data_IF_142837823222
#
_entry.id   IF_142837823222
#
_cell.length_a   1.000
_cell.length_b   1.000
_cell.length_c   1.000
_cell.angle_alpha   90.00
_cell.angle_beta   90.00
_cell.angle_gamma   90.00
#
_symmetry.space_group_name_H-M   'P 1'
#
loop_
_entity.id
_entity.type
_entity.pdbx_description
1 polymer ?
#
# COMPACT_ATOMS: atom_id res chain seq x y z
N UNK A 1 -7.35 2.92 27.83
CA UNK A 1 -7.27 2.87 26.07
C UNK A 1 -5.92 4.11 26.12
N UNK A 2 -5.82 5.14 26.48
CA UNK A 2 -5.05 6.29 26.11
C UNK A 2 -3.74 5.70 26.43
N UNK A 3 -3.54 5.08 27.80
CA UNK A 3 -1.80 3.95 27.68
C UNK A 3 -1.90 3.10 27.01
N UNK A 4 -2.64 2.42 26.42
CA UNK A 4 -2.48 1.69 25.18
C UNK A 4 -1.86 2.34 24.03
N UNK A 5 -2.65 3.22 23.98
CA UNK A 5 -2.39 3.76 22.48
C UNK A 5 -1.23 4.55 22.49
N UNK A 6 -0.67 5.28 23.45
CA UNK A 6 0.72 5.57 23.46
C UNK A 6 1.56 4.85 23.27
N UNK A 7 1.62 3.74 24.27
CA UNK A 7 2.46 2.14 24.33
C UNK A 7 2.86 1.76 22.76
N UNK A 8 1.72 1.96 21.88
CA UNK A 8 1.93 1.59 20.53
C UNK A 8 2.55 2.78 19.90
N UNK A 9 1.74 3.63 19.86
CA UNK A 9 2.84 4.90 19.07
C UNK A 9 4.33 4.84 19.63
N UNK A 10 4.39 4.77 20.77
CA UNK A 10 6.06 4.84 20.52
C UNK A 10 6.89 3.81 20.30
N UNK A 11 6.13 2.48 20.58
CA UNK A 11 6.89 1.47 19.91
C UNK A 11 6.97 1.38 18.47
N UNK A 12 5.54 2.10 17.88
CA UNK A 12 5.78 1.89 15.79
C UNK A 12 7.09 3.34 15.59
N UNK A 13 7.27 4.17 16.46
CA UNK A 13 7.72 4.78 16.45
C UNK A 13 9.67 4.47 16.82
N UNK A 14 10.15 3.53 17.35
CA UNK A 14 11.30 2.63 17.89
C UNK A 14 11.43 2.05 16.94
N UNK A 15 10.68 0.85 16.54
CA UNK A 15 11.12 -0.31 15.71
C UNK A 15 10.91 0.69 14.04
N UNK A 16 10.21 1.84 13.91
CA UNK A 16 10.65 2.30 12.64
C UNK A 16 12.40 3.17 12.48
N UNK A 17 12.78 3.59 13.36
CA UNK A 17 13.42 4.42 13.32
C UNK A 17 14.94 3.92 13.89
N UNK A 18 14.73 2.65 14.91
CA UNK A 18 15.80 2.01 15.18
C UNK A 18 15.92 0.72 14.63
N UNK A 19 15.10 0.52 13.89
CA UNK A 19 15.33 -1.02 13.37
C UNK A 19 14.73 -0.93 11.24
N UNK A 20 14.14 -0.71 11.06
CA UNK A 20 13.82 -0.73 9.46
C UNK A 20 13.98 0.29 8.60
N UNK A 21 14.33 1.42 9.28
CA UNK A 21 14.49 2.70 8.05
C UNK A 21 16.37 2.57 8.20
N UNK A 22 16.82 1.76 9.15
CA UNK A 22 18.44 1.83 9.21
C UNK A 22 18.73 0.42 8.61
N UNK A 23 17.84 -0.41 8.52
CA UNK A 23 17.96 -1.28 7.79
C UNK A 23 17.74 -0.94 6.07
N UNK A 24 16.87 0.09 5.39
CA UNK A 24 17.27 -0.41 4.47
C UNK A 24 18.46 0.75 4.11
N UNK A 25 18.21 1.98 4.92
CA UNK A 25 19.84 2.55 4.25
C UNK A 25 20.75 1.92 4.46
N UNK A 26 21.06 1.38 5.01
CA UNK A 26 22.30 0.70 5.06
C UNK A 26 22.28 -0.46 3.76
N UNK A 27 21.68 -1.37 3.59
CA UNK A 27 21.39 -2.34 2.65
C UNK A 27 20.85 -2.01 0.90
N UNK A 28 19.74 -1.68 1.60
CA UNK A 28 19.04 -1.38 0.37
C UNK A 28 19.70 -0.06 -0.34
N UNK A 29 19.85 0.92 0.22
CA UNK A 29 20.06 2.19 -0.73
C UNK A 29 21.73 1.76 -1.39
N UNK A 30 21.41 2.25 -3.01
CA UNK A 30 22.17 2.68 -3.65
C UNK A 30 23.09 3.69 -4.11
N UNK A 31 24.57 3.47 -2.95
CA UNK A 31 25.08 4.93 -3.35
C UNK A 31 26.02 5.15 -4.67
N UNK A 32 25.94 4.49 -5.56
CA UNK A 32 26.72 4.54 -6.78
C UNK A 32 25.61 5.24 -7.71
N UNK A 33 24.97 4.16 -7.88
CA UNK A 33 23.48 4.67 -9.23
C UNK A 33 22.35 5.50 -8.55
N UNK A 34 21.96 5.68 -7.29
CA UNK A 34 20.78 6.20 -7.32
C UNK A 34 20.14 5.25 -6.59
N UNK A 35 18.69 5.55 -6.31
CA UNK A 35 17.43 4.76 -5.87
C UNK A 35 17.88 3.42 -4.78
N UNK A 36 17.44 2.83 -4.86
CA UNK A 36 16.48 1.53 -3.77
C UNK A 36 17.20 0.16 -4.02
N UNK A 37 18.05 -0.85 -4.02
CA UNK A 37 17.67 -2.12 -4.31
C UNK A 37 16.44 -2.71 -3.21
N UNK A 38 15.54 -3.92 -3.47
CA UNK A 38 14.94 -3.99 -2.39
C UNK A 38 15.21 -6.14 -2.67
N UNK A 39 16.01 -6.92 -3.30
CA UNK A 39 16.04 -8.14 -3.87
C UNK A 39 17.29 -8.28 -2.31
N UNK A 40 17.13 -8.21 -1.58
CA UNK A 40 17.49 -8.32 -0.16
C UNK A 40 17.67 -9.77 0.61
N UNK A 41 18.52 -10.47 1.13
CA UNK A 41 18.78 -11.27 1.81
C UNK A 41 18.36 -11.08 3.49
N UNK A 42 18.21 -12.21 4.10
CA UNK A 42 18.02 -12.17 5.49
C UNK A 42 19.08 -11.37 6.51
N UNK A 43 20.21 -11.74 5.97
CA UNK A 43 21.61 -11.04 6.73
C UNK A 43 21.82 -9.45 6.22
N UNK A 44 21.04 -9.13 4.97
CA UNK A 44 21.36 -7.60 4.50
C UNK A 44 22.19 -7.91 3.17
N UNK A 45 22.35 -8.82 2.94
CA UNK A 45 23.14 -8.57 1.42
C UNK A 45 22.34 -9.21 0.30
N UNK A 46 23.03 -8.29 -0.92
CA UNK A 46 22.09 -8.42 -2.22
C UNK A 46 21.66 -9.87 -2.68
N UNK A 47 20.95 -9.87 -3.02
CA UNK A 47 20.27 -11.33 -3.98
C UNK A 47 20.42 -11.22 -5.21
N UNK A 48 20.00 -9.59 -5.70
CA UNK A 48 20.11 -9.28 -7.20
C UNK A 48 19.94 -7.96 -6.92
N UNK A 49 20.60 -7.12 -8.05
CA UNK A 49 20.90 -5.69 -8.64
C UNK A 49 19.30 -5.06 -9.14
N UNK A 50 18.51 -5.59 -9.14
CA UNK A 50 17.40 -5.23 -10.39
C UNK A 50 16.62 -4.43 -9.59
N UNK A 51 15.84 -3.26 -10.10
CA UNK A 51 15.60 -2.05 -9.30
C UNK A 51 13.90 -2.08 -9.70
N UNK A 52 13.11 -2.52 -8.70
CA UNK A 52 11.69 -2.42 -9.22
C UNK A 52 11.83 -0.74 -9.04
N UNK A 53 11.15 -0.47 -10.03
CA UNK A 53 9.98 0.65 -10.37
C UNK A 53 9.30 1.35 -9.31
N UNK A 54 8.33 0.60 -9.02
CA UNK A 54 7.01 0.27 -7.78
C UNK A 54 8.30 0.75 -6.44
N UNK A 55 8.73 0.07 -6.53
CA UNK A 55 9.86 0.38 -4.74
C UNK A 55 10.76 2.01 -4.79
N UNK A 56 11.04 2.25 -6.22
CA UNK A 56 11.64 3.39 -6.14
C UNK A 56 10.46 4.41 -5.61
N UNK A 57 9.38 4.30 -5.92
CA UNK A 57 8.66 5.57 -5.99
C UNK A 57 8.29 5.10 -4.56
N UNK A 58 7.82 4.26 -3.88
CA UNK A 58 7.30 3.62 -2.54
C UNK A 58 8.33 3.78 -1.72
N UNK A 59 9.50 4.49 -1.57
CA UNK A 59 10.31 4.33 -0.62
C UNK A 59 10.84 5.46 -0.61
N UNK A 60 11.19 6.44 -1.72
CA UNK A 60 10.97 8.03 -1.94
C UNK A 60 9.77 8.46 -1.22
N UNK A 61 9.00 8.01 -1.42
CA UNK A 61 7.25 8.50 -0.46
C UNK A 61 7.20 7.86 0.90
N UNK A 62 7.97 6.80 1.47
CA UNK A 62 7.98 6.39 2.66
C UNK A 62 8.98 7.55 3.23
N UNK A 63 10.73 7.10 2.57
CA UNK A 63 11.15 8.30 3.27
C UNK A 63 10.99 10.03 3.71
N UNK A 64 10.36 10.42 2.48
CA UNK A 64 9.75 11.57 2.60
C UNK A 64 8.71 12.06 4.13
N UNK A 65 7.98 11.14 3.88
CA UNK A 65 7.15 10.74 4.99
C UNK A 65 7.50 10.66 6.10
N UNK A 66 8.43 9.59 6.46
CA UNK A 66 9.16 9.43 7.98
C UNK A 66 9.69 10.95 8.40
N UNK A 67 10.24 11.61 7.75
CA UNK A 67 10.92 12.85 7.66
C UNK A 67 9.78 13.83 7.86
N UNK A 68 8.76 14.26 6.86
CA UNK A 68 7.61 14.85 7.37
C UNK A 68 6.87 14.81 8.61
N UNK A 69 6.76 13.38 9.50
CA UNK A 69 5.99 13.21 10.72
C UNK A 69 6.92 12.46 11.64
N UNK A 70 7.96 12.11 11.54
CA UNK A 70 8.46 11.59 12.71
C UNK A 70 9.54 12.45 13.52
N UNK A 71 10.46 12.53 12.76
CA UNK A 71 11.78 13.39 12.41
C UNK A 71 12.46 14.02 11.15
N UNK A 72 12.96 15.08 11.70
CA UNK A 72 13.73 15.96 10.25
C UNK A 72 14.77 15.14 10.04
N UNK A 73 14.97 14.33 9.95
CA UNK A 73 16.20 13.44 9.50
C UNK A 73 16.99 13.76 8.06
N UNK A 74 17.72 14.17 8.01
CA UNK A 74 18.47 14.93 6.78
C UNK A 74 19.25 13.61 5.92
N UNK A 75 19.29 12.44 6.46
CA UNK A 75 19.35 11.29 5.76
C UNK A 75 18.39 10.56 4.68
N UNK A 76 17.30 10.76 5.53
CA UNK A 76 16.05 10.35 5.08
C UNK A 76 15.71 11.16 3.80
N UNK A 77 15.94 12.40 4.28
CA UNK A 77 15.71 13.44 2.87
C UNK A 77 16.52 13.30 1.73
N UNK A 78 17.76 12.69 2.09
CA UNK A 78 19.01 12.15 0.67
C UNK A 78 18.43 11.17 0.36
N UNK A 79 18.34 10.38 1.03
CA UNK A 79 17.79 9.25 0.17
C UNK A 79 16.63 9.31 -0.48
N UNK A 80 15.63 10.01 0.04
CA UNK A 80 14.28 10.16 -1.27
C UNK A 80 14.80 10.95 -1.82
N UNK A 81 15.76 12.11 -2.35
CA UNK A 81 16.09 12.98 -3.08
C UNK A 81 16.75 12.03 -3.94
N UNK A 82 17.70 11.06 -3.73
CA UNK A 82 18.68 10.11 -4.51
C UNK A 82 17.46 9.35 -5.30
N UNK A 83 16.61 8.98 -4.67
CA UNK A 83 15.70 7.83 -5.33
C UNK A 83 14.82 8.52 -6.30
N UNK A 84 14.35 9.63 -6.23
CA UNK A 84 13.55 10.67 -7.21
C UNK A 84 14.27 11.12 -8.54
N UNK A 85 15.76 10.72 -7.86
CA UNK A 85 16.66 11.81 -9.20
C UNK A 85 16.97 10.36 -10.09
N UNK A 86 17.04 9.27 -9.34
CA UNK A 86 17.07 8.25 -10.04
C UNK A 86 15.72 7.64 -11.05
N UNK A 87 14.57 8.11 -10.40
CA UNK A 87 13.32 7.92 -10.98
C UNK A 87 13.28 9.00 -12.41
N UNK A 88 13.66 10.38 -11.97
CA UNK A 88 13.53 11.08 -13.15
C UNK A 88 14.62 10.53 -14.49
N UNK A 89 15.79 10.43 -13.69
CA UNK A 89 16.46 10.20 -15.11
C UNK A 89 16.51 8.48 -15.76
N UNK A 90 15.70 7.59 -14.95
CA UNK A 90 16.01 5.91 -15.55
C UNK A 90 14.56 5.50 -15.85
N UNK A 91 13.54 5.87 -15.33
CA UNK A 91 12.18 4.97 -15.05
C UNK A 91 11.14 5.16 -16.15
N UNK A 92 11.58 6.17 -17.13
CA UNK A 92 10.03 6.86 -17.85
C UNK A 92 11.11 6.15 -19.19
N UNK A 93 9.72 5.85 -20.19
CA UNK A 93 9.94 5.44 -21.04
C UNK A 93 9.63 6.61 -22.23
N UNK A 94 9.99 6.85 -23.64
CA UNK A 94 9.77 7.78 -24.61
C UNK A 94 8.40 7.97 -24.80
N UNK A 95 7.57 6.59 -24.71
CA UNK A 95 5.74 7.30 -24.57
C UNK A 95 5.44 8.00 -23.46
N UNK A 96 6.36 8.14 -22.08
CA UNK A 96 5.95 9.15 -21.04
C UNK A 96 5.12 7.53 -19.98
N UNK A 97 4.73 6.35 -20.32
CA UNK A 97 4.90 5.81 -19.15
C UNK A 97 6.00 5.08 -18.59
N UNK A 98 5.72 4.99 -17.56
CA UNK A 98 7.20 4.21 -16.78
C UNK A 98 7.20 2.59 -16.89
N UNK A 99 8.41 2.67 -16.77
CA UNK A 99 9.33 1.00 -16.55
C UNK A 99 8.64 0.27 -15.19
N UNK A 100 8.74 -0.96 -15.07
CA UNK A 100 7.86 -1.69 -13.80
C UNK A 100 9.28 -2.64 -13.21
N UNK A 101 10.57 -2.41 -13.97
CA UNK A 101 11.79 -2.91 -13.72
C UNK A 101 13.00 -2.44 -14.69
N UNK A 102 14.43 -1.95 -13.86
CA UNK A 102 15.78 -1.61 -14.52
C UNK A 102 16.64 -2.11 -13.98
N UNK A 103 17.35 -2.24 -14.73
CA UNK A 103 19.13 -2.67 -14.11
C UNK A 103 19.76 -1.60 -13.08
N UNK A 104 20.56 -2.24 -12.19
CA UNK A 104 21.03 -1.45 -11.29
C UNK A 104 21.34 0.15 -11.72
N UNK A 105 22.43 0.38 -13.59
CA UNK A 105 22.25 1.52 -13.58
C UNK A 105 21.32 2.06 -14.55
N UNK A 106 19.87 1.45 -14.49
CA UNK A 106 18.70 1.86 -14.77
C UNK A 106 18.22 1.77 -16.69
N UNK A 107 18.92 0.98 -17.29
CA UNK A 107 18.95 -0.04 -18.83
C UNK A 107 17.24 -0.27 -18.35
N UNK A 108 16.34 -0.39 -18.95
CA UNK A 108 14.88 -1.00 -18.94
C UNK A 108 14.81 -2.17 -19.34
N UNK A 109 14.16 -2.89 -18.33
CA UNK A 109 13.83 -4.70 -18.15
C UNK A 109 12.85 -4.98 -18.30
N UNK A 110 11.74 -4.49 -18.01
CA UNK A 110 10.40 -4.86 -18.04
C UNK A 110 9.39 -3.89 -17.76
N UNK A 111 8.36 -3.02 -18.56
CA UNK A 111 6.72 -2.75 -18.87
C UNK A 111 5.95 -3.57 -18.38
N UNK A 112 5.03 -3.08 -17.42
CA UNK A 112 3.81 -3.57 -17.04
C UNK A 112 2.63 -2.62 -18.21
N UNK A 113 1.56 -3.41 -18.30
CA UNK A 113 -0.48 -2.70 -18.23
C UNK A 113 -1.00 -1.72 -17.54
N UNK A 114 0.03 -1.74 -15.91
CA UNK A 114 -0.67 -0.93 -14.94
C UNK A 114 0.06 0.52 -15.19
N UNK A 115 -0.25 1.30 -14.43
CA UNK A 115 -0.21 2.75 -13.90
C UNK A 115 0.55 2.42 -12.31
N UNK A 116 1.09 1.50 -11.91
CA UNK A 116 1.42 1.61 -10.77
C UNK A 116 2.85 2.22 -10.16
N UNK A 117 3.58 2.03 -11.38
CA UNK A 117 4.86 2.79 -11.26
C UNK A 117 4.51 4.22 -11.58
N UNK A 118 3.55 4.87 -11.95
CA UNK A 118 3.42 6.45 -12.55
C UNK A 118 2.87 6.71 -11.00
N UNK A 119 2.06 5.58 -10.12
CA UNK A 119 1.08 6.06 -9.09
C UNK A 119 2.24 6.21 -7.92
N UNK A 120 2.69 5.42 -7.51
CA UNK A 120 3.93 5.18 -6.74
C UNK A 120 5.19 6.27 -6.58
N UNK A 121 5.16 6.39 -8.31
CA UNK A 121 5.98 8.03 -8.55
C UNK A 121 5.39 9.66 -7.87
N UNK A 122 4.32 9.25 -8.45
CA UNK A 122 3.72 10.60 -8.03
C UNK A 122 3.52 11.04 -6.56
N UNK A 123 2.95 10.01 -6.02
CA UNK A 123 2.90 10.57 -4.35
C UNK A 123 4.26 10.66 -3.78
N UNK A 124 5.43 9.70 -4.40
CA UNK A 124 6.58 10.24 -3.68
C UNK A 124 7.30 11.51 -3.84
N UNK A 125 6.92 11.92 -5.22
CA UNK A 125 7.14 13.49 -5.42
C UNK A 125 6.28 14.41 -4.84
N UNK A 126 5.40 14.37 -4.63
CA UNK A 126 4.37 15.21 -3.41
C UNK A 126 4.61 14.89 -2.00
N UNK A 127 4.87 13.83 -1.77
CA UNK A 127 5.61 13.99 -0.66
C UNK A 127 6.85 14.37 -0.24
N UNK A 128 7.52 14.60 -1.18
CA UNK A 128 9.16 15.03 -1.21
C UNK A 128 8.81 16.52 -1.35
N UNK A 129 7.99 16.95 -2.02
CA UNK A 129 7.61 18.66 -2.08
C UNK A 129 7.13 19.28 -0.91
N UNK A 130 6.65 18.17 0.06
CA UNK A 130 5.78 18.53 1.55
C UNK A 130 7.15 18.57 2.34
N UNK A 131 8.32 17.52 2.14
CA UNK A 131 9.56 17.60 2.70
C UNK A 131 11.18 18.80 2.62
N UNK A 132 10.90 18.90 1.11
CA UNK A 132 11.53 19.53 1.04
C UNK A 132 11.38 21.37 0.54
N UNK A 133 10.02 21.57 0.73
CA UNK A 133 9.70 22.85 0.50
C UNK A 133 9.49 23.12 -1.28
N UNK A 134 10.24 22.07 -1.64
CA UNK A 134 10.21 23.05 -3.36
C UNK A 134 8.96 22.44 -3.93
N UNK A 135 7.95 23.03 -4.26
CA UNK A 135 6.62 22.95 -4.87
C UNK A 135 7.09 22.53 -6.47
N UNK A 136 7.92 22.48 -6.95
CA UNK A 136 7.96 21.86 -8.22
C UNK A 136 7.99 20.34 -8.21
N UNK A 137 8.25 19.75 -7.37
CA UNK A 137 8.11 18.09 -7.65
C UNK A 137 6.13 18.24 -7.52
N UNK A 138 5.75 19.32 -6.51
CA UNK A 138 4.11 18.88 -6.19
C UNK A 138 3.98 19.40 -8.03
N UNK A 139 3.80 20.22 -8.39
CA UNK A 139 3.73 20.28 -10.05
C UNK A 139 4.01 18.99 -10.87
N UNK A 140 5.04 18.24 -10.86
CA UNK A 140 5.56 17.11 -11.42
C UNK A 140 4.75 15.76 -10.95
N UNK A 141 4.25 16.04 -9.61
CA UNK A 141 3.02 14.95 -9.16
C UNK A 141 1.94 14.64 -10.04
N UNK A 142 1.49 16.50 -9.82
CA UNK A 142 -0.03 16.90 -10.71
C UNK A 142 0.51 16.32 -12.04
N UNK A 143 1.12 16.37 -12.43
CA UNK A 143 1.59 16.50 -14.36
C UNK A 143 1.41 14.61 -14.21
N UNK A 144 2.14 14.13 -13.69
CA UNK A 144 2.11 12.74 -13.80
C UNK A 144 0.57 12.40 -13.68
N UNK A 145 0.22 12.85 -12.47
CA UNK A 145 -1.40 11.93 -12.31
C UNK A 145 -2.51 12.60 -13.45
N UNK A 146 -2.28 13.14 -13.75
CA UNK A 146 -3.08 13.64 -15.33
C UNK A 146 -2.60 13.04 -16.42
N UNK A 147 -1.46 12.78 -16.67
CA UNK A 147 -0.86 11.44 -17.59
C UNK A 147 -1.65 10.28 -17.20
N UNK A 148 -1.65 9.87 -15.58
CA UNK A 148 -2.08 8.31 -15.76
C UNK A 148 -3.48 8.14 -16.01
N UNK A 149 -4.27 9.76 -15.60
CA UNK A 149 -6.10 9.21 -15.82
C UNK A 149 -6.30 9.19 -17.55
N UNK A 150 -4.78 9.88 -18.48
CA UNK A 150 -4.65 10.17 -19.95
C UNK A 150 -4.66 8.91 -20.42
N UNK A 151 -3.80 8.06 -19.74
CA UNK A 151 -3.37 6.72 -20.09
C UNK A 151 -4.29 5.76 -19.74
N UNK A 152 -5.25 6.00 -18.98
CA UNK A 152 -6.68 4.95 -18.39
C UNK A 152 -7.46 5.04 -19.40
N UNK A 153 -7.97 6.73 -19.67
CA UNK A 153 -8.87 6.81 -20.38
C UNK A 153 -8.60 6.78 -22.45
N UNK A 154 -7.57 6.46 -22.52
CA UNK A 154 -6.63 6.94 -24.05
C UNK A 154 -7.12 4.96 -24.24
N UNK A 155 -7.75 4.82 -25.46
CA UNK A 155 -7.36 3.08 -26.02
C UNK A 155 -6.47 3.02 -26.33
N UNK A 156 -5.57 1.86 -26.40
CA UNK A 156 -4.12 1.52 -26.62
C UNK A 156 -3.20 1.65 -26.07
N UNK A 157 -3.25 3.16 -25.21
CA UNK A 157 -2.36 3.56 -24.05
C UNK A 157 -1.53 2.45 -22.96
N UNK A 158 -2.95 1.34 -22.65
CA UNK A 158 -2.32 0.51 -21.90
C UNK A 158 -2.88 -0.38 -22.62
N UNK A 159 -2.22 -1.51 -22.34
CA UNK A 159 -2.74 -3.22 -22.93
C UNK A 159 -3.75 -3.80 -22.09
N UNK A 160 -5.00 -4.40 -22.67
CA UNK A 160 -6.41 -4.71 -21.70
C UNK A 160 -5.71 -5.98 -21.35
N UNK A 161 -5.93 -6.24 -20.14
CA UNK A 161 -5.73 -7.53 -18.78
C UNK A 161 -6.73 -8.32 -19.42
N UNK A 162 -8.15 -7.97 -19.98
CA UNK A 162 -8.71 -8.71 -20.54
C UNK A 162 -9.02 -8.62 -21.46
N UNK A 163 -9.53 -9.90 -22.55
CA UNK A 163 -9.67 -9.72 -23.66
C UNK A 163 -11.41 -9.88 -24.42
N UNK A 164 -11.87 -9.20 -25.50
CA UNK A 164 -13.48 -9.44 -26.02
C UNK A 164 -13.87 -10.76 -25.14
N UNK A 165 -13.27 -11.62 -25.34
CA UNK A 165 -14.29 -12.78 -24.76
C UNK A 165 -14.54 -13.02 -23.45
N UNK A 166 -14.26 -12.18 -22.08
CA UNK A 166 -13.81 -11.83 -21.03
C UNK A 166 -14.09 -10.22 -20.81
N UNK A 167 -15.06 -9.92 -20.38
CA UNK A 167 -15.19 -8.56 -20.33
C UNK A 167 -15.32 -8.29 -18.90
N UNK A 168 -14.17 -7.76 -18.14
CA UNK A 168 -14.12 -7.55 -16.97
C UNK A 168 -13.23 -6.23 -16.33
N UNK A 169 -13.88 -5.75 -15.40
CA UNK A 169 -12.89 -5.07 -14.82
C UNK A 169 -12.10 -5.22 -13.63
N UNK A 170 -11.25 -4.86 -13.12
CA UNK A 170 -10.33 -4.99 -11.70
C UNK A 170 -10.48 -3.87 -10.89
N UNK A 171 -10.73 -4.23 -9.21
CA UNK A 171 -10.50 -3.22 -8.14
C UNK A 171 -9.19 -2.51 -8.04
N UNK A 172 -8.05 -3.32 -8.07
CA UNK A 172 -6.89 -2.72 -7.53
C UNK A 172 -6.43 -1.27 -7.90
N UNK A 173 -7.19 -1.08 -8.99
CA UNK A 173 -6.74 0.30 -10.44
C UNK A 173 -7.79 1.55 -9.39
N UNK A 174 -8.88 1.28 -9.30
CA UNK A 174 -10.01 2.24 -8.45
C UNK A 174 -9.51 2.23 -6.79
N UNK A 175 -9.00 1.31 -6.07
CA UNK A 175 -8.38 1.80 -5.20
C UNK A 175 -7.27 2.23 -5.20
N UNK A 176 -6.09 2.40 -6.31
CA UNK A 176 -4.96 2.90 -5.94
C UNK A 176 -5.19 4.61 -5.90
N UNK A 177 -6.04 4.60 -7.45
CA UNK A 177 -6.35 6.28 -7.88
C UNK A 177 -7.25 7.18 -6.43
N UNK A 178 -7.52 6.40 -5.27
CA UNK A 178 -8.06 7.03 -4.25
C UNK A 178 -7.07 7.63 -3.17
N UNK A 179 -6.24 6.37 -3.08
CA UNK A 179 -4.94 6.86 -2.18
C UNK A 179 -3.93 8.18 -2.99
N UNK A 180 -3.56 7.78 -4.70
CA UNK A 180 -2.76 8.62 -5.40
C UNK A 180 -3.48 10.36 -5.54
N UNK A 181 -4.59 10.45 -5.78
CA UNK A 181 -5.08 11.44 -5.61
C UNK A 181 -5.30 12.53 -4.24
N UNK A 182 -6.15 11.36 -3.39
CA UNK A 182 -5.91 12.03 -2.05
C UNK A 182 -4.15 12.14 -1.41
N UNK A 183 -2.82 11.77 -1.66
CA UNK A 183 -1.84 12.29 -1.19
C UNK A 183 -1.54 13.32 -1.93
N UNK A 184 -1.35 13.71 -3.55
CA UNK A 184 -0.95 15.01 -4.21
C UNK A 184 -2.03 15.92 -3.59
N UNK A 185 -3.20 15.95 -3.09
CA UNK A 185 -4.50 16.90 -2.75
C UNK A 185 -3.92 17.62 -1.46
N UNK A 186 -2.84 16.83 -0.88
CA UNK A 186 -2.51 17.31 0.50
C UNK A 186 -1.54 18.34 0.34
N UNK A 187 -0.84 18.64 -0.80
CA UNK A 187 0.10 19.00 -1.47
C UNK A 187 0.04 20.75 -2.29
N UNK A 188 -0.66 19.88 -3.23
CA UNK A 188 -1.03 20.66 -4.41
C UNK A 188 -2.24 20.84 -4.41
N UNK A 189 -3.78 21.66 -4.58
CA UNK A 189 -4.81 22.01 -4.89
C UNK A 189 -5.10 21.69 -6.39
N UNK A 190 -6.36 21.34 -6.85
CA UNK A 190 -6.28 20.54 -8.18
C UNK A 190 -7.54 20.13 -8.37
N UNK A 191 -9.03 20.66 -9.07
CA UNK A 191 -10.15 20.02 -8.66
C UNK A 191 -10.29 18.71 -9.29
N UNK A 192 -9.30 18.09 -10.49
CA UNK A 192 -8.93 16.98 -11.08
C UNK A 192 -9.04 15.61 -10.10
N UNK A 193 -8.50 15.87 -8.67
CA UNK A 193 -8.16 15.34 -7.74
C UNK A 193 -9.25 14.60 -6.96
N UNK A 194 -10.05 15.57 -6.19
CA UNK A 194 -11.58 15.58 -6.22
C UNK A 194 -12.65 14.79 -7.15
N UNK A 195 -12.09 15.13 -8.14
CA UNK A 195 -13.17 14.77 -9.23
C UNK A 195 -12.79 13.07 -9.14
N UNK A 196 -11.41 12.52 -9.18
CA UNK A 196 -11.01 11.20 -9.51
C UNK A 196 -11.67 10.22 -7.71
N UNK A 197 -11.11 11.10 -7.08
CA UNK A 197 -11.85 10.10 -5.84
C UNK A 197 -12.81 9.96 -5.95
N UNK A 198 -14.35 11.00 -6.14
CA UNK A 198 -15.50 10.71 -6.62
C UNK A 198 -15.75 9.75 -7.29
N UNK A 199 -15.23 10.07 -8.51
CA UNK A 199 -15.79 8.61 -9.43
C UNK A 199 -14.77 7.25 -9.15
N UNK A 200 -13.59 7.16 -8.14
CA UNK A 200 -13.58 6.13 -7.75
C UNK A 200 -14.39 5.29 -6.62
N UNK A 201 -14.74 6.50 -5.85
CA UNK A 201 -16.14 6.08 -4.69
C UNK A 201 -17.36 5.17 -5.37
N UNK A 202 -17.47 5.79 -6.54
CA UNK A 202 -18.47 5.38 -7.27
C UNK A 202 -18.22 4.21 -8.36
N UNK A 203 -16.87 4.36 -8.64
CA UNK A 203 -17.02 3.16 -9.45
C UNK A 203 -16.50 1.62 -8.40
N UNK A 204 -16.34 2.42 -7.40
CA UNK A 204 -16.17 0.84 -5.73
C UNK A 204 -16.97 0.11 -5.77
N UNK A 205 -18.85 0.50 -5.62
CA UNK A 205 -19.72 0.19 -5.74
C UNK A 205 -19.79 -1.15 -6.40
N UNK A 206 -19.57 -1.19 -7.66
CA UNK A 206 -19.72 -2.12 -8.29
C UNK A 206 -18.46 -3.41 -8.00
N UNK A 207 -18.40 -3.56 -6.77
CA UNK A 207 -17.03 -4.92 -6.45
C UNK A 207 -17.49 -4.86 -5.34
N UNK A 208 -18.23 -4.31 -4.27
CA UNK A 208 -19.45 -4.74 -2.84
C UNK A 208 -20.71 -5.44 -3.10
N UNK A 209 -20.39 -6.88 -2.82
CA UNK A 209 -21.45 -7.97 -2.82
C UNK A 209 -22.09 -8.48 -1.49
N UNK A 210 -23.12 -7.51 -1.54
CA UNK A 210 -23.48 -8.07 -0.16
C UNK A 210 -23.89 -9.60 -0.07
N UNK A 211 -24.08 -10.21 -0.63
CA UNK A 211 -25.02 -11.51 -1.11
C UNK A 211 -23.38 -12.26 -0.33
N UNK A 212 -22.49 -11.80 -0.23
CA UNK A 212 -21.01 -12.74 -0.13
C UNK A 212 -20.41 -11.63 0.81
N UNK A 213 -21.36 -10.73 1.60
CA UNK A 213 -20.47 -10.37 2.64
C UNK A 213 -18.85 -9.54 1.77
N UNK A 214 -18.94 -9.16 0.76
CA UNK A 214 -17.75 -9.22 0.27
C UNK A 214 -17.41 -8.22 -0.90
N UNK A 215 -16.13 -7.58 -0.76
CA UNK A 215 -15.23 -7.07 -1.83
C UNK A 215 -14.27 -7.86 -2.83
N UNK A 216 -15.14 -7.84 -4.16
CA UNK A 216 -14.44 -8.90 -4.90
C UNK A 216 -13.29 -8.11 -5.92
N UNK A 217 -12.32 -8.62 -6.29
CA UNK A 217 -10.91 -7.94 -6.81
C UNK A 217 -11.73 -7.92 -8.53
N UNK A 218 -12.46 -8.77 -8.77
CA UNK A 218 -12.62 -8.64 -10.13
C UNK A 218 -14.64 -8.92 -10.07
N UNK A 219 -14.85 -8.02 -11.07
CA UNK A 219 -16.22 -8.31 -11.60
C UNK A 219 -16.48 -7.58 -13.01
N UNK A 220 -17.60 -7.83 -13.61
CA UNK A 220 -17.88 -7.78 -15.08
C UNK A 220 -18.24 -5.92 -15.35
N UNK A 221 -18.21 -5.46 -16.31
CA UNK A 221 -18.67 -3.79 -16.62
C UNK A 221 -19.02 -3.51 -16.16
N UNK A 222 -20.54 -3.43 -15.57
CA UNK A 222 -21.86 -3.18 -14.64
C UNK A 222 -21.67 -3.53 -13.29
N UNK A 223 -21.08 -4.14 -12.94
CA UNK A 223 -20.68 -5.36 -11.62
C UNK A 223 -21.31 -6.10 -11.65
N UNK A 224 -21.06 -6.72 -12.97
CA UNK A 224 -21.56 -8.49 -12.77
C UNK A 224 -21.05 -9.60 -12.09
N UNK A 225 -21.65 -9.58 -11.11
CA UNK A 225 -21.12 -11.57 -10.69
C UNK A 225 -20.28 -12.36 -11.82
N UNK A 226 -19.01 -12.57 -11.60
CA UNK A 226 -18.57 -13.44 -12.49
C UNK A 226 -18.14 -14.61 -11.63
N UNK A 227 -18.94 -16.08 -12.14
CA UNK A 227 -18.94 -17.46 -11.15
C UNK A 227 -18.01 -17.87 -12.13
N UNK A 228 -16.30 -17.14 -11.87
CA UNK A 228 -15.54 -18.14 -12.43
C UNK A 228 -14.20 -18.41 -11.36
N UNK A 229 -13.24 -19.20 -10.98
CA UNK A 229 -12.23 -18.97 -10.05
C UNK A 229 -11.42 -17.65 -9.65
N UNK A 230 -11.61 -16.86 -10.97
CA UNK A 230 -11.22 -15.92 -10.15
C UNK A 230 -11.52 -14.57 -10.31
N UNK A 231 -12.74 -14.62 -10.58
CA UNK A 231 -14.32 -14.08 -10.24
C UNK A 231 -14.57 -13.76 -8.81
N UNK A 232 -14.12 -14.70 -8.04
CA UNK A 232 -14.73 -15.37 -6.68
C UNK A 232 -13.78 -14.85 -5.65
N UNK A 233 -12.10 -14.48 -6.28
CA UNK A 233 -11.67 -13.96 -5.45
C UNK A 233 -11.64 -12.96 -5.02
N UNK A 234 -11.57 -12.79 -3.68
CA UNK A 234 -11.46 -12.13 -2.05
C UNK A 234 -10.32 -11.92 -2.06
N UNK A 235 -9.25 -10.57 -1.86
CA UNK A 235 -8.17 -10.24 -1.33
C UNK A 235 -8.49 -9.48 0.22
N UNK A 236 -8.49 -10.29 1.36
CA UNK A 236 -8.82 -9.20 2.54
C UNK A 236 -7.72 -7.93 2.81
N UNK A 237 -6.45 -8.76 2.31
CA UNK A 237 -5.39 -7.16 2.06
C UNK A 237 -6.03 -6.36 1.40
N UNK A 238 -6.55 -6.08 0.24
CA UNK A 238 -6.75 -5.17 -1.01
C UNK A 238 -8.25 -4.60 -0.17
N UNK A 239 -9.08 -5.13 0.17
CA UNK A 239 -10.50 -5.18 1.18
C UNK A 239 -10.09 -4.09 2.74
N UNK A 240 -9.44 -4.76 2.94
CA UNK A 240 -8.99 -3.69 4.05
C UNK A 240 -8.01 -2.57 3.94
N UNK A 241 -6.94 -2.22 2.88
CA UNK A 241 -6.48 -1.56 2.29
C UNK A 241 -7.54 -0.21 1.84
N UNK A 242 -8.68 -0.98 0.96
CA UNK A 242 -9.64 0.13 0.79
C UNK A 242 -10.39 0.49 1.83
N UNK A 243 -10.65 -0.41 2.21
CA UNK A 243 -11.56 0.67 3.56
C UNK A 243 -11.02 1.48 4.54
N UNK A 244 -9.18 1.59 4.28
CA UNK A 244 -8.84 2.78 5.21
C UNK A 244 -8.77 3.59 4.53
N UNK A 245 -8.67 3.65 3.18
CA UNK A 245 -8.51 4.88 2.39
C UNK A 245 -9.43 5.74 2.09
N UNK A 246 -10.85 4.27 2.63
CA UNK A 246 -12.10 5.01 2.17
C UNK A 246 -12.44 5.81 3.99
N UNK A 247 -11.66 5.38 4.94
CA UNK A 247 -12.01 5.94 6.17
C UNK A 247 -11.23 7.13 6.18
N UNK A 248 -10.01 7.18 5.53
CA UNK A 248 -9.40 8.60 5.53
C UNK A 248 -9.87 9.64 4.60
N UNK A 249 -10.26 9.00 3.23
CA UNK A 249 -11.25 10.06 2.38
C UNK A 249 -12.31 10.85 3.62
N UNK A 250 -13.55 9.68 4.23
CA UNK A 250 -14.33 10.10 4.63
C UNK A 250 -13.92 11.13 6.46
N UNK A 251 -12.58 10.82 6.87
CA UNK A 251 -12.10 11.97 8.26
C UNK A 251 -12.08 13.37 7.00
N UNK A 252 -11.41 13.56 5.87
CA UNK A 252 -10.97 14.28 5.11
C UNK A 252 -12.34 15.60 4.75
N UNK A 253 -13.27 14.82 4.64
CA UNK A 253 -14.87 15.27 4.30
C UNK A 253 -15.71 15.71 5.72
N UNK A 254 -14.81 15.20 6.90
CA UNK A 254 -15.75 15.45 8.10
C UNK A 254 -16.37 14.55 8.51
N UNK A 255 -16.03 12.99 8.56
CA UNK A 255 -17.03 11.85 8.50
C UNK A 255 -17.54 11.55 8.04
N UNK A 256 -17.77 11.92 6.28
CA UNK A 256 -19.02 11.97 5.63
C UNK A 256 -19.43 9.69 5.89
N UNK A 257 -20.80 10.75 6.02
CA UNK A 257 -21.43 9.35 6.92
C UNK A 257 -21.36 7.76 5.88
N UNK A 258 -21.97 8.14 4.43
CA UNK A 258 -22.27 7.45 3.18
C UNK A 258 -20.71 6.76 3.34
N UNK A 259 -20.01 7.14 3.01
CA UNK A 259 -18.59 7.23 2.88
C UNK A 259 -17.96 5.87 4.15
N UNK A 260 -18.29 6.72 5.61
CA UNK A 260 -17.81 5.80 6.58
C UNK A 260 -18.31 4.45 7.10
N UNK A 261 -19.87 4.74 6.63
CA UNK A 261 -20.62 3.27 7.10
C UNK A 261 -20.24 2.14 5.77
N UNK A 262 -20.51 2.78 4.84
CA UNK A 262 -19.50 1.60 3.76
C UNK A 262 -17.94 0.88 3.95
N UNK A 263 -17.03 2.09 4.18
CA UNK A 263 -16.14 1.89 4.69
C UNK A 263 -15.72 0.32 6.11
N UNK A 264 -16.58 0.75 7.29
CA UNK A 264 -16.41 -0.30 8.07
C UNK A 264 -17.38 -1.70 7.64
N UNK A 265 -18.44 -1.44 6.72
CA UNK A 265 -19.08 -2.50 6.22
C UNK A 265 -17.69 -3.48 5.60
N UNK A 266 -17.06 -2.79 4.75
CA UNK A 266 -15.80 -3.25 3.96
C UNK A 266 -14.76 -3.94 4.72
N UNK A 267 -14.56 -2.93 5.56
CA UNK A 267 -13.19 -3.58 6.94
C UNK A 267 -14.11 -5.15 7.78
N UNK A 268 -15.83 -5.31 8.50
CA UNK A 268 -15.96 -5.68 8.74
C UNK A 268 -15.82 -7.26 8.28
N UNK A 269 -16.80 -7.17 6.98
CA UNK A 269 -16.58 -8.00 6.34
C UNK A 269 -14.90 -8.68 5.69
N UNK A 270 -14.08 -8.28 5.72
CA UNK A 270 -12.61 -8.14 5.35
C UNK A 270 -12.17 -8.88 6.32
N UNK A 271 -12.69 -8.86 7.68
CA UNK A 271 -12.13 -9.14 8.64
C UNK A 271 -12.34 -10.36 8.57
N UNK A 272 -13.83 -10.79 8.45
CA UNK A 272 -14.44 -12.31 9.32
C UNK A 272 -14.01 -12.89 7.97
N UNK A 273 -14.08 -12.89 6.35
CA UNK A 273 -12.95 -13.37 5.36
C UNK A 273 -11.62 -13.55 6.10
N UNK A 274 -10.85 -12.74 6.32
CA UNK A 274 -9.40 -13.04 6.24
C UNK A 274 -9.13 -13.52 7.53
N UNK A 275 -9.30 -12.99 9.11
CA UNK A 275 -8.92 -13.70 10.52
C UNK A 275 -8.94 -15.00 10.27
N UNK A 276 -7.88 -15.91 10.60
CA UNK A 276 -7.40 -17.23 10.99
C UNK A 276 -8.12 -17.40 12.04
N UNK A 277 -8.76 -18.20 12.89
CA UNK A 277 -9.54 -18.28 13.91
C UNK A 277 -8.73 -19.36 14.46
N UNK A 278 -7.73 -20.25 14.04
CA UNK A 278 -7.25 -21.18 14.50
C UNK A 278 -5.67 -20.57 14.61
N UNK A 279 -5.20 -20.34 13.86
CA UNK A 279 -3.98 -19.67 14.08
C UNK A 279 -3.37 -17.75 13.95
N UNK A 280 -4.59 -17.09 13.79
CA UNK A 280 -4.51 -15.71 14.27
C UNK A 280 -3.62 -14.95 12.85
N UNK A 281 -4.04 -13.57 12.59
CA UNK A 281 -3.20 -13.36 11.09
C UNK A 281 -4.57 -13.50 10.20
N UNK A 282 -4.44 -12.26 9.40
CA UNK A 282 -4.82 -12.05 7.92
C UNK A 282 -4.75 -12.99 7.08
N UNK A 283 -5.47 -13.85 6.37
CA UNK A 283 -4.44 -15.11 5.32
C UNK A 283 -4.71 -14.25 4.01
N UNK A 284 -4.12 -15.09 2.76
CA UNK A 284 -4.09 -14.05 1.50
C UNK A 284 -5.31 -13.93 0.70
N UNK A 285 -5.64 -15.39 0.48
CA UNK A 285 -7.00 -14.98 -0.32
C UNK A 285 -8.18 -15.98 -0.20
N UNK A 286 -9.24 -15.74 -0.39
CA UNK A 286 -10.32 -16.39 -0.53
C UNK A 286 -10.83 -17.01 -1.26
N UNK A 287 -11.92 -17.36 -1.91
CA UNK A 287 -13.53 -17.81 -2.51
C UNK A 287 -14.49 -17.46 -2.10
N UNK A 288 -15.14 -16.43 -2.39
CA UNK A 288 -16.74 -16.17 -1.61
C UNK A 288 -17.80 -17.19 -1.96
N UNK A 289 -18.23 -18.41 -2.50
CA UNK A 289 -17.88 -19.32 -2.11
C UNK A 289 -17.69 -20.39 -1.07
N UNK A 290 -16.33 -20.10 -0.16
CA UNK A 290 -15.70 -21.24 0.26
C UNK A 290 -15.12 -22.69 -0.23
N UNK A 291 -15.00 -22.00 -2.15
CA UNK A 291 -13.92 -23.28 -2.44
C UNK A 291 -12.45 -22.82 -2.47
N UNK A 292 -11.82 -23.80 -3.41
CA UNK A 292 -10.24 -23.80 -3.17
C UNK A 292 -9.94 -22.32 -4.12
N UNK A 293 -9.42 -21.59 -3.91
CA UNK A 293 -8.88 -20.35 -4.82
C UNK A 293 -7.74 -21.01 -5.42
N UNK A 294 -7.31 -20.40 -6.43
CA UNK A 294 -6.29 -21.18 -7.55
C UNK A 294 -4.97 -20.44 -6.82
N UNK A 295 -4.88 -19.47 -6.02
CA UNK A 295 -3.32 -19.49 -5.68
C UNK A 295 -2.91 -20.15 -4.55
N UNK A 296 -1.95 -20.86 -4.60
CA UNK A 296 -1.10 -22.06 -3.53
C UNK A 296 -0.48 -21.45 -2.70
N UNK A 297 -0.44 -20.00 -2.16
CA UNK A 297 -0.20 -19.35 -1.38
C UNK A 297 -1.60 -18.48 -0.06
N UNK A 298 -2.90 -19.17 -1.03
CA UNK A 298 -4.41 -18.31 -0.63
C UNK A 298 -4.30 -18.41 1.05
N UNK A 299 -3.71 -19.25 1.55
CA UNK A 299 -3.71 -19.49 2.87
C UNK A 299 -2.41 -19.02 3.77
N UNK A 300 -1.59 -18.62 3.38
CA UNK A 300 -0.50 -17.96 3.79
C UNK A 300 -0.59 -16.55 4.33
N UNK A 301 0.22 -16.45 5.61
CA UNK A 301 0.49 -14.46 6.08
C UNK A 301 1.53 -14.01 5.57
N UNK A 302 1.01 -12.89 4.51
CA UNK A 302 1.99 -11.98 4.19
C UNK A 302 2.17 -10.56 4.81
N UNK A 303 3.07 -9.84 5.04
CA UNK A 303 3.25 -8.84 5.54
C UNK A 303 2.60 -7.92 5.94
N UNK A 304 1.99 -7.82 4.35
CA UNK A 304 1.37 -6.11 3.84
C UNK A 304 -0.12 -6.37 4.39
N UNK A 305 -0.85 -7.42 4.53
CA UNK A 305 -2.45 -7.35 4.63
C UNK A 305 -2.26 -6.90 6.23
N UNK A 306 -1.54 -7.54 6.78
CA UNK A 306 -1.50 -7.55 8.52
C UNK A 306 -1.37 -6.03 8.67
N UNK A 307 -0.39 -5.32 8.07
CA UNK A 307 0.22 -3.91 8.23
C UNK A 307 -1.23 -3.47 7.51
N UNK A 308 -1.73 -3.16 6.95
CA UNK A 308 -3.21 -2.31 5.91
C UNK A 308 -3.82 -2.60 7.30
N UNK A 309 -3.75 -4.12 8.11
CA UNK A 309 -5.75 -4.41 9.16
C UNK A 309 -5.18 -3.35 10.49
N UNK A 310 -3.79 -2.92 10.59
CA UNK A 310 -3.33 -2.23 11.63
C UNK A 310 -3.86 -0.70 11.48
N UNK A 311 -3.51 -0.51 10.30
CA UNK A 311 -4.48 1.15 10.23
C UNK A 311 -5.94 1.08 10.14
N UNK A 312 -6.20 0.03 9.27
CA UNK A 312 -7.89 0.23 9.13
C UNK A 312 -8.67 0.50 10.70
N UNK A 313 -7.78 -1.02 11.81
CA UNK A 313 -8.59 -0.40 12.89
C UNK A 313 -8.36 0.69 13.76
N UNK A 314 -7.45 0.96 13.51
CA UNK A 314 -7.26 2.74 14.29
C UNK A 314 -8.29 3.68 13.54
N UNK A 315 -8.16 3.45 12.23
CA UNK A 315 -9.21 4.69 11.75
C UNK A 315 -10.42 4.30 11.86
N UNK A 316 -11.23 3.44 12.07
CA UNK A 316 -12.29 2.46 12.12
C UNK A 316 -12.70 3.08 13.72
N UNK A 317 -11.52 2.93 14.73
CA UNK A 317 -11.94 3.40 15.96
C UNK A 317 -11.89 4.79 16.37
N UNK A 318 -10.77 5.67 15.53
CA UNK A 318 -11.65 7.13 15.31
C UNK A 318 -12.93 8.00 14.91
N UNK A 319 -13.23 6.73 13.67
CA UNK A 319 -14.49 6.91 13.42
C UNK A 319 -15.90 6.97 14.29
N UNK A 320 -15.81 6.03 14.77
CA UNK A 320 -16.76 5.39 15.78
C UNK A 320 -16.61 5.30 17.34
N UNK A 321 -15.45 5.24 17.98
CA UNK A 321 -15.58 5.04 19.56
C UNK A 321 -15.62 3.58 19.60
N UNK A 322 -16.09 2.84 18.32
CA UNK A 322 -16.06 1.23 19.43
C UNK A 322 -15.31 0.76 19.52
N UNK A 323 -14.79 0.13 20.25
CA UNK A 323 -13.98 -0.41 21.17
C UNK A 323 -13.69 -1.66 20.66
N UNK A 324 -14.54 -2.62 19.77
CA UNK A 324 -14.39 -3.72 18.81
C UNK A 324 -13.18 -3.64 18.07
N UNK A 325 -13.30 -2.33 17.38
CA UNK A 325 -12.07 -1.85 16.47
C UNK A 325 -10.47 -1.70 17.19
N UNK A 326 -10.73 -1.40 18.51
CA UNK A 326 -9.36 -1.46 19.57
C UNK A 326 -9.16 -3.15 19.57
N UNK A 327 -9.92 -4.05 20.10
CA UNK A 327 -9.77 -5.22 20.24
C UNK A 327 -8.81 -6.11 19.10
N UNK A 328 -10.08 -5.71 17.70
CA UNK A 328 -9.34 -6.06 16.57
C UNK A 328 -7.86 -5.61 16.05
N UNK A 329 -7.76 -4.16 16.68
CA UNK A 329 -5.95 -3.71 16.55
C UNK A 329 -5.25 -4.07 17.54
N UNK A 330 -5.62 -4.94 18.88
CA UNK A 330 -5.16 -5.51 19.52
C UNK A 330 -4.63 -7.04 19.37
N UNK A 331 -5.45 -7.64 18.66
CA UNK A 331 -5.44 -9.25 18.04
C UNK A 331 -4.28 -9.17 16.74
N UNK A 332 -4.65 -8.36 16.01
CA UNK A 332 -3.45 -7.92 14.69
C UNK A 332 -2.39 -7.58 15.08
N UNK A 333 -2.47 -6.56 15.83
CA UNK A 333 -0.63 -5.84 16.05
C UNK A 333 0.04 -6.86 16.95
N UNK A 334 -0.29 -7.50 17.76
CA UNK A 334 0.41 -8.63 19.03
C UNK A 334 0.12 -9.91 17.99
N UNK A 335 0.01 -10.12 17.17
CA UNK A 335 -0.24 -11.22 15.96
C UNK A 335 1.27 -10.95 15.25
N UNK A 336 1.01 -9.96 14.79
CA UNK A 336 1.75 -9.09 13.49
C UNK A 336 3.57 -9.50 14.23
N UNK A 337 3.60 -8.48 15.48
CA UNK A 337 4.75 -8.80 16.00
C UNK A 337 5.27 -9.51 16.99
N UNK A 338 4.53 -10.25 17.35
CA UNK A 338 4.82 -12.17 17.24
C UNK A 338 5.58 -12.73 16.71
N UNK A 339 5.50 -12.52 15.21
CA UNK A 339 5.59 -13.83 13.96
C UNK A 339 6.57 -12.85 12.56
N UNK A 340 6.58 -11.71 12.52
CA UNK A 340 7.03 -10.96 11.29
C UNK A 340 8.55 -10.67 12.28
N UNK A 341 8.65 -9.43 12.90
CA UNK A 341 10.39 -8.86 13.13
C UNK A 341 11.33 -10.48 13.42
N UNK A 342 12.55 -9.85 12.42
CA UNK A 342 13.19 -10.77 12.59
C UNK A 342 14.29 -10.28 14.07
N UNK A 343 14.83 -10.23 15.14
CA UNK A 343 15.44 -10.30 16.26
C UNK A 343 17.00 -10.17 16.46
N UNK A 344 17.65 -11.02 15.11
CA UNK A 344 18.89 -11.36 14.94
C UNK A 344 19.40 -10.73 13.83
N UNK A 345 18.74 -9.93 12.87
CA UNK A 345 19.01 -9.40 11.55
C UNK A 345 18.38 -8.39 11.22
N UNK A 346 17.32 -7.82 12.16
CA UNK A 346 16.42 -6.66 11.69
C UNK A 346 15.83 -6.92 10.30
N UNK A 347 14.43 -6.01 9.95
CA UNK A 347 13.63 -6.00 9.76
C UNK A 347 12.70 -6.86 9.57
N UNK A 348 11.58 -7.26 9.20
CA UNK A 348 10.76 -8.08 8.78
C UNK A 348 10.47 -9.15 8.01
N UNK A 349 10.70 -10.75 8.03
CA UNK A 349 9.48 -11.51 6.95
C UNK A 349 8.95 -11.10 6.54
N UNK A 350 8.74 -11.26 5.14
CA UNK A 350 7.64 -11.10 4.04
C UNK A 350 6.58 -11.80 4.13
N UNK A 351 7.32 -13.46 4.28
CA UNK A 351 6.25 -14.22 4.03
C UNK A 351 6.19 -15.63 4.91
N UNK A 352 5.39 -15.41 5.67
CA UNK A 352 4.98 -17.20 6.44
C UNK A 352 4.00 -17.92 6.18
N UNK A 353 3.96 -19.38 6.62
CA UNK A 353 2.78 -20.36 6.27
C UNK A 353 2.18 -19.44 7.30
N UNK A 354 1.00 -20.42 7.52
CA UNK A 354 -0.43 -20.63 7.89
C UNK A 354 -0.24 -20.33 9.61
N UNK A 355 0.48 -21.20 9.73
CA UNK A 355 1.07 -21.20 11.63
C UNK A 355 1.96 -20.29 12.05
N UNK A 356 2.27 -19.55 11.35
CA UNK A 356 2.89 -18.04 11.18
C UNK A 356 4.62 -18.56 11.15
N UNK A 357 5.25 -19.78 11.19
CA UNK A 357 6.20 -20.18 11.03
C UNK A 357 6.88 -19.41 9.42
N UNK A 358 8.07 -19.60 9.54
CA UNK A 358 8.83 -18.61 8.64
C UNK A 358 8.93 -19.65 6.85
N UNK A 359 7.80 -19.09 6.24
CA UNK A 359 8.19 -19.65 4.57
C UNK A 359 9.15 -18.97 3.52
N UNK A 360 9.69 -17.55 3.81
CA UNK A 360 10.85 -17.49 2.77
C UNK A 360 11.32 -16.24 3.88
N UNK A 361 12.78 -16.54 4.11
CA UNK A 361 13.79 -15.36 4.96
C UNK A 361 14.15 -14.71 4.32
N UNK A 362 14.49 -14.45 3.36
CA UNK A 362 14.68 -12.76 2.50
C UNK A 362 13.95 -11.57 3.16
N UNK A 363 14.21 -10.66 3.04
CA UNK A 363 13.84 -9.33 3.82
C UNK A 363 12.87 -8.78 2.41
N UNK A 364 13.69 -8.92 1.57
CA UNK A 364 12.73 -8.27 -0.20
C UNK A 364 12.73 -8.71 -1.29
N UNK A 365 12.18 -8.35 -2.13
CA UNK A 365 12.12 -9.07 -3.32
C UNK A 365 11.73 -7.52 -4.13
N UNK A 366 11.52 -8.21 -5.47
CA UNK A 366 10.47 -6.98 -6.26
C UNK A 366 9.36 -6.97 -6.03
N UNK A 367 8.70 -7.38 -5.30
CA UNK A 367 7.25 -6.92 -4.28
C UNK A 367 7.00 -6.81 -2.93
N UNK A 368 8.24 -6.99 -2.36
CA UNK A 368 8.62 -6.78 -0.99
C UNK A 368 9.84 -5.91 -0.83
N UNK A 369 9.65 -4.66 -0.10
CA UNK A 369 10.64 -4.06 0.59
C UNK A 369 9.85 -2.50 1.41
N UNK A 370 10.30 -1.80 1.79
CA UNK A 370 10.42 -0.68 2.49
C UNK A 370 8.93 0.35 1.99
N UNK A 371 8.04 -0.23 2.21
CA UNK A 371 6.39 0.50 2.15
C UNK A 371 5.83 0.21 2.95
N UNK A 372 4.83 -0.64 3.00
CA UNK A 372 4.33 -1.41 3.82
C UNK A 372 4.44 -1.28 5.38
N UNK A 373 4.86 -1.76 5.60
CA UNK A 373 5.71 -1.79 7.32
C UNK A 373 6.08 -0.60 7.99
N UNK A 374 7.07 0.64 6.68
CA UNK A 374 7.35 1.82 7.60
C UNK A 374 6.34 3.01 7.23
N UNK A 375 5.48 2.27 6.26
CA UNK A 375 3.71 3.36 6.07
C UNK A 375 2.86 3.05 7.18
N UNK A 376 2.93 1.45 7.55
CA UNK A 376 1.94 1.24 8.62
C UNK A 376 2.09 2.04 10.04
N UNK A 377 3.92 1.80 10.53
CA UNK A 377 4.57 2.61 11.32
C UNK A 377 4.44 4.07 11.38
N UNK A 378 4.22 5.13 10.58
CA UNK A 378 4.07 6.35 10.67
C UNK A 378 2.61 6.50 10.96
N UNK A 379 1.59 5.70 10.40
CA UNK A 379 0.32 6.22 10.02
C UNK A 379 -0.30 6.02 11.49
N UNK A 380 0.12 4.62 11.67
CA UNK A 380 -0.42 4.42 13.05
C UNK A 380 -0.11 5.24 14.14
N UNK A 381 1.46 5.51 14.14
CA UNK A 381 1.76 6.75 15.50
C UNK A 381 1.20 7.62 15.41
N UNK A 382 0.94 8.77 13.81
CA UNK A 382 0.22 9.46 13.85
C UNK A 382 -1.66 9.58 14.54
N UNK A 383 -1.79 8.24 14.37
CA UNK A 383 -3.08 7.88 14.52
C UNK A 383 -3.45 8.13 16.15
N UNK A 384 -2.63 7.27 16.70
CA UNK A 384 -2.31 7.07 18.08
C UNK A 384 -2.39 8.16 18.84
N UNK A 385 -1.24 9.14 18.35
CA UNK A 385 -1.33 10.62 19.11
C UNK A 385 -1.93 11.52 19.00
N UNK A 386 -3.32 11.52 17.74
CA UNK A 386 -4.19 12.11 17.47
C UNK A 386 -5.48 11.55 18.50
N UNK A 387 -5.28 10.45 18.96
CA UNK A 387 -6.75 9.63 19.99
C UNK A 387 -6.08 9.69 21.19
N UNK A 388 -4.87 10.20 21.40
CA UNK A 388 -4.42 10.49 22.62
C UNK A 388 -4.41 12.08 23.12
N UNK A 389 -4.52 13.11 22.42
CA UNK A 389 -4.82 14.49 22.62
C UNK A 389 -6.50 14.62 23.54
#
# INVERSE_FOLDING_TARGET
MKSYLNEWAERYRADLTENIMPFWLRHGLDRVNGGIYTCVDRDGSLIDTTKSVWFQGRFAFVASFAYNTIEKNPEWLAAAKSTIDFIEAHCFDTDGRMYFEVTADGRPLRKRRYVFSESFAAIAMAEYAKASGDMTYAEKALKLFKDIRRFIATPGCLEPKYLDTLQAKGHSIVMILINTASRIREVIADPVLDQQIDESLESLKDFVKPEFKALLEMVGPNGEFIDTINGRVINPGHCIETAWFMLEEAKHRGWDKEITERALQILDWSWQWGWDEQYGGIINFRDCRNLPPQDYSQDMKFWWPQTEAIIATLYAYEATGDEKYIEMHRQISEWTYAHFPDTEYGEWYGYLHRDGTVAQPAKGNIFKGPFHIPRMMIKSYELCKELTK
#
